data_IF_610188490790
#
_entry.id   IF_610188490790
#
_cell.length_a   1.000
_cell.length_b   1.000
_cell.length_c   1.000
_cell.angle_alpha   90.00
_cell.angle_beta   90.00
_cell.angle_gamma   90.00
#
_symmetry.space_group_name_H-M   'P 1'
#
loop_
_entity.id
_entity.type
_entity.pdbx_description
1 polymer ?
#
# COMPACT_ATOMS: atom_id res chain seq x y z
N UNK A 1 23.93 -5.93 -12.83
CA UNK A 1 22.84 -4.72 -12.68
C UNK A 1 22.94 -3.68 -13.11
N UNK A 2 24.21 -3.13 -12.46
CA UNK A 2 24.18 -1.67 -12.75
C UNK A 2 24.69 -1.10 -14.14
N UNK A 3 25.77 -1.51 -15.16
CA UNK A 3 25.32 -1.70 -16.65
C UNK A 3 24.28 -1.80 -17.55
N UNK A 4 23.66 -2.70 -17.41
CA UNK A 4 22.04 -2.67 -17.68
C UNK A 4 21.08 -1.12 -17.09
N UNK A 5 21.73 -0.76 -16.11
CA UNK A 5 20.91 0.42 -15.63
C UNK A 5 21.38 1.20 -16.63
N UNK A 6 22.45 1.40 -16.82
CA UNK A 6 22.91 2.72 -17.06
C UNK A 6 23.03 2.59 -18.62
N UNK A 7 23.03 1.24 -19.45
CA UNK A 7 22.77 1.39 -20.90
C UNK A 7 21.23 1.80 -21.02
N UNK A 8 20.42 1.52 -20.32
CA UNK A 8 18.72 1.12 -20.73
C UNK A 8 18.33 3.28 -20.13
N UNK A 9 19.21 3.41 -19.19
CA UNK A 9 18.79 5.26 -18.86
C UNK A 9 19.41 6.19 -20.24
N UNK A 10 20.60 5.34 -20.64
CA UNK A 10 21.32 6.50 -21.86
C UNK A 10 20.56 6.09 -22.80
N UNK A 11 19.81 5.01 -23.06
CA UNK A 11 18.80 4.89 -24.16
C UNK A 11 17.16 5.62 -24.10
N UNK A 12 16.83 5.38 -22.95
CA UNK A 12 15.36 5.62 -22.78
C UNK A 12 15.33 7.07 -21.94
N UNK A 13 15.81 7.16 -21.11
CA UNK A 13 15.93 8.19 -20.11
C UNK A 13 16.73 9.60 -20.89
N UNK A 14 17.77 9.53 -21.44
CA UNK A 14 18.98 10.59 -22.31
C UNK A 14 19.78 11.52 -21.37
N UNK A 15 20.05 10.02 -20.27
CA UNK A 15 20.84 10.63 -19.16
C UNK A 15 22.59 9.88 -19.47
N UNK A 16 23.15 10.41 -19.46
CA UNK A 16 24.55 9.96 -19.47
C UNK A 16 24.69 9.48 -18.19
N UNK A 17 25.50 7.81 -18.14
CA UNK A 17 26.00 6.93 -17.52
C UNK A 17 26.26 7.30 -16.01
N UNK A 18 27.10 8.50 -16.07
CA UNK A 18 28.24 8.64 -15.15
C UNK A 18 27.23 9.64 -14.41
N UNK A 19 26.01 10.02 -14.33
CA UNK A 19 24.86 10.90 -13.73
C UNK A 19 24.64 10.62 -12.56
N UNK A 20 24.43 11.84 -11.59
CA UNK A 20 24.08 11.80 -10.46
C UNK A 20 22.68 10.47 -10.34
N UNK A 21 21.67 10.64 -11.09
CA UNK A 21 20.48 10.19 -11.53
C UNK A 21 20.63 8.79 -11.32
N UNK A 22 21.31 8.51 -12.25
CA UNK A 22 21.63 7.12 -13.36
C UNK A 22 22.82 6.51 -11.59
N UNK A 23 23.49 6.96 -11.08
CA UNK A 23 24.22 6.04 -9.92
C UNK A 23 23.17 5.96 -8.61
N UNK A 24 22.74 7.13 -8.27
CA UNK A 24 21.56 7.08 -7.41
C UNK A 24 20.48 5.65 -7.40
N UNK A 25 19.91 5.74 -8.80
CA UNK A 25 18.70 4.73 -9.59
C UNK A 25 19.38 3.33 -9.66
N UNK A 26 20.50 3.81 -10.17
CA UNK A 26 20.99 1.80 -10.26
C UNK A 26 21.17 1.65 -8.56
N UNK A 27 21.90 1.98 -7.84
CA UNK A 27 22.01 1.79 -6.48
C UNK A 27 20.67 1.53 -5.70
N UNK A 28 19.50 2.44 -5.88
CA UNK A 28 18.14 1.93 -5.44
C UNK A 28 17.42 0.23 -6.28
N UNK A 29 18.07 0.58 -7.51
CA UNK A 29 17.34 -0.92 -8.51
C UNK A 29 18.01 -2.01 -7.69
N UNK A 30 19.46 -2.17 -7.36
CA UNK A 30 19.64 -3.09 -6.96
C UNK A 30 20.18 -3.49 -5.66
N UNK A 31 19.49 -2.48 -4.49
CA UNK A 31 19.08 -3.12 -3.43
C UNK A 31 17.67 -3.23 -3.26
N UNK A 32 16.57 -3.06 -3.79
CA UNK A 32 15.46 -2.91 -3.97
C UNK A 32 14.87 -4.35 -5.03
N UNK A 33 15.94 -4.76 -5.86
CA UNK A 33 15.36 -5.93 -6.09
C UNK A 33 16.44 -7.07 -6.29
N UNK A 34 17.61 -6.81 -5.21
CA UNK A 34 18.38 -7.67 -5.46
C UNK A 34 19.08 -8.57 -6.88
N UNK A 35 19.15 -8.00 -7.49
CA UNK A 35 19.45 -8.49 -8.62
C UNK A 35 18.42 -9.55 -9.71
N UNK A 36 17.22 -9.55 -9.07
CA UNK A 36 16.16 -9.86 -9.60
C UNK A 36 15.92 -9.61 -11.30
N UNK A 37 16.07 -10.16 -12.01
CA UNK A 37 16.14 -9.44 -13.80
C UNK A 37 15.04 -9.02 -13.79
N UNK A 38 13.73 -9.72 -13.04
CA UNK A 38 12.22 -9.31 -14.04
C UNK A 38 11.50 -8.43 -13.37
N UNK A 39 12.83 -7.90 -11.96
CA UNK A 39 12.04 -6.62 -11.35
C UNK A 39 13.14 -5.58 -11.80
N UNK A 40 13.94 -5.68 -12.29
CA UNK A 40 14.74 -4.67 -12.46
C UNK A 40 14.16 -4.05 -13.98
N UNK A 41 14.13 -4.83 -14.89
CA UNK A 41 13.46 -4.55 -16.11
C UNK A 41 12.05 -3.75 -16.14
N UNK A 42 11.16 -4.27 -15.07
CA UNK A 42 9.47 -3.89 -14.30
C UNK A 42 10.06 -2.38 -13.87
N UNK A 43 10.86 -2.09 -13.13
CA UNK A 43 11.09 -0.98 -12.38
C UNK A 43 11.62 -0.04 -13.83
N UNK A 44 12.64 -0.23 -14.54
CA UNK A 44 13.21 0.81 -15.32
C UNK A 44 12.09 1.04 -16.46
N UNK A 45 11.49 0.21 -16.83
CA UNK A 45 9.85 0.38 -18.05
C UNK A 45 8.85 1.20 -17.27
N UNK A 46 8.29 1.20 -15.90
CA UNK A 46 7.17 1.29 -15.37
C UNK A 46 7.81 3.47 -14.57
N UNK A 47 9.06 3.03 -14.12
CA UNK A 47 9.58 4.41 -14.03
C UNK A 47 9.58 5.23 -15.85
N UNK A 48 9.81 4.73 -16.71
CA UNK A 48 10.45 5.45 -17.87
C UNK A 48 8.82 6.05 -18.21
N UNK A 49 8.27 4.98 -17.61
CA UNK A 49 6.44 5.06 -18.45
C UNK A 49 5.61 6.26 -17.50
N UNK A 50 5.92 6.93 -16.21
CA UNK A 50 5.83 7.59 -15.43
C UNK A 50 6.30 9.16 -15.18
N UNK A 51 7.47 8.86 -15.89
CA UNK A 51 8.68 10.10 -15.85
C UNK A 51 8.63 10.61 -17.78
N UNK A 52 7.87 9.89 -18.16
CA UNK A 52 7.83 10.08 -19.86
C UNK A 52 7.84 11.61 -20.09
N UNK A 53 7.21 12.34 -19.72
CA UNK A 53 7.42 14.27 -19.64
C UNK A 53 7.85 14.73 -19.07
N UNK A 54 8.57 14.59 -18.02
CA UNK A 54 10.09 14.85 -17.36
C UNK A 54 11.20 14.75 -18.15
N UNK A 55 11.20 13.14 -18.52
CA UNK A 55 12.20 13.21 -19.99
C UNK A 55 12.61 13.98 -21.07
N UNK A 56 11.03 14.13 -21.90
CA UNK A 56 11.04 14.58 -22.52
C UNK A 56 10.95 16.48 -22.50
N UNK A 57 11.12 16.91 -21.78
CA UNK A 57 11.37 18.19 -20.98
C UNK A 57 12.82 18.35 -20.37
N UNK A 58 13.83 17.45 -20.25
CA UNK A 58 14.54 17.52 -19.50
C UNK A 58 14.78 17.81 -18.36
N UNK A 59 13.92 17.85 -17.68
CA UNK A 59 13.99 18.48 -16.23
C UNK A 59 13.78 17.64 -14.75
N UNK A 60 14.12 15.85 -15.22
CA UNK A 60 14.14 14.89 -14.52
C UNK A 60 14.99 14.89 -13.47
N UNK A 61 14.72 14.58 -12.10
CA UNK A 61 15.43 14.67 -11.16
C UNK A 61 15.08 13.56 -10.41
N UNK A 62 16.09 12.76 -9.32
CA UNK A 62 16.48 11.97 -9.03
C UNK A 62 15.25 11.62 -8.06
N UNK A 63 14.80 13.05 -7.77
CA UNK A 63 13.66 13.23 -6.09
C UNK A 63 12.24 12.72 -7.08
N UNK A 64 11.88 12.95 -7.94
CA UNK A 64 11.23 12.38 -9.33
C UNK A 64 11.09 11.13 -9.01
N UNK A 65 11.96 10.90 -9.40
CA UNK A 65 12.21 8.78 -9.41
C UNK A 65 11.76 8.52 -8.25
N UNK A 66 12.47 9.02 -7.35
CA UNK A 66 12.39 8.23 -5.98
C UNK A 66 11.41 8.44 -5.59
N UNK A 67 10.60 9.55 -5.68
CA UNK A 67 8.68 9.82 -5.06
C UNK A 67 8.40 8.57 -5.82
N UNK A 68 8.09 8.48 -7.37
CA UNK A 68 7.51 7.51 -7.98
C UNK A 68 7.61 6.05 -7.52
N UNK A 69 8.71 6.00 -7.15
CA UNK A 69 9.52 4.21 -6.84
C UNK A 69 8.45 3.92 -5.66
N UNK A 70 8.49 5.04 -4.73
CA UNK A 70 7.80 4.83 -3.46
C UNK A 70 6.40 5.08 -3.46
N UNK A 71 5.92 5.44 -4.30
CA UNK A 71 4.29 5.73 -4.99
C UNK A 71 3.48 4.33 -4.38
N UNK A 72 1.93 4.29 -4.12
CA UNK A 72 1.35 3.50 -4.61
C UNK A 72 1.50 3.14 -6.25
N UNK A 73 1.02 4.03 -6.80
CA UNK A 73 1.01 3.86 -8.03
C UNK A 73 1.96 2.89 -8.94
N UNK A 74 3.51 3.03 -8.60
CA UNK A 74 4.20 2.07 -8.79
C UNK A 74 3.83 0.60 -7.77
N UNK A 75 3.85 0.62 -6.83
CA UNK A 75 3.97 -0.66 -5.96
C UNK A 75 2.28 -1.54 -7.18
N UNK A 76 1.36 -0.76 -7.10
CA UNK A 76 0.34 -1.27 -7.90
C UNK A 76 0.71 -2.47 -9.48
N UNK A 77 1.64 -1.79 -10.23
CA UNK A 77 2.88 -2.08 -10.84
C UNK A 77 3.19 -3.68 -10.51
N UNK A 78 4.12 -3.34 -9.32
CA UNK A 78 4.76 -4.32 -8.96
C UNK A 78 3.96 -5.90 -8.43
N UNK A 79 2.74 -5.56 -8.12
CA UNK A 79 1.64 -6.33 -7.14
C UNK A 79 1.35 -7.40 -8.65
N UNK A 80 1.45 -6.76 -9.60
CA UNK A 80 0.63 -7.19 -11.01
C UNK A 80 2.07 -7.67 -11.37
N UNK A 81 2.99 -8.19 -11.19
CA UNK A 81 4.40 -8.13 -11.84
C UNK A 81 4.30 -10.21 -11.74
N UNK A 82 4.88 -10.70 -12.64
CA UNK A 82 4.64 -12.18 -12.17
C UNK A 82 5.53 -12.94 -11.26
N UNK A 83 6.38 -11.93 -11.15
CA UNK A 83 7.11 -12.44 -10.07
C UNK A 83 6.54 -12.15 -8.32
N UNK A 84 5.34 -11.40 -8.40
CA UNK A 84 4.54 -10.82 -7.39
C UNK A 84 3.90 -11.96 -6.60
N UNK A 85 3.83 -12.52 -5.43
CA UNK A 85 3.42 -13.32 -4.23
C UNK A 85 2.36 -13.83 -4.43
N UNK A 86 0.97 -12.71 -5.26
CA UNK A 86 -0.13 -12.96 -5.68
C UNK A 86 -0.97 -13.55 -4.61
N UNK A 87 -0.58 -13.06 -3.02
CA UNK A 87 -1.26 -13.44 -1.87
C UNK A 87 -2.49 -14.46 -2.04
N UNK A 88 -3.31 -13.95 -3.27
CA UNK A 88 -4.97 -14.68 -2.89
C UNK A 88 -5.13 -16.23 -3.44
N UNK A 89 -3.74 -16.18 -4.03
CA UNK A 89 -3.60 -17.79 -4.82
C UNK A 89 -2.47 -18.51 -4.23
N UNK A 90 -1.92 -18.29 -3.26
CA UNK A 90 -1.24 -18.97 -2.19
C UNK A 90 -2.05 -19.88 -1.37
N UNK A 91 -1.48 -20.82 -1.02
CA UNK A 91 -2.27 -22.03 -0.34
C UNK A 91 -2.10 -21.42 1.55
N UNK A 92 -3.12 -21.54 2.24
CA UNK A 92 -2.61 -21.37 3.79
C UNK A 92 -1.25 -21.41 4.17
N UNK A 93 -0.72 -22.48 4.02
CA UNK A 93 0.37 -23.32 4.33
C UNK A 93 1.48 -22.22 3.41
N UNK A 94 1.54 -21.86 2.13
CA UNK A 94 2.34 -21.03 1.75
C UNK A 94 2.46 -19.35 2.35
N UNK A 95 1.35 -19.12 2.55
CA UNK A 95 1.16 -17.69 3.40
C UNK A 95 1.85 -17.90 4.71
N UNK A 96 1.39 -19.13 5.68
CA UNK A 96 2.00 -18.82 6.99
C UNK A 96 3.52 -19.13 6.44
N UNK A 97 4.05 -19.55 5.66
CA UNK A 97 5.52 -19.51 5.33
C UNK A 97 5.92 -18.25 5.16
N UNK A 98 5.49 -17.49 4.16
CA UNK A 98 5.86 -16.17 3.86
C UNK A 98 5.56 -15.16 5.05
N UNK A 99 4.59 -15.60 6.17
CA UNK A 99 4.46 -14.42 6.94
C UNK A 99 5.27 -15.14 8.07
N UNK A 100 6.07 -16.22 8.42
CA UNK A 100 7.49 -16.52 9.21
C UNK A 100 8.52 -16.02 8.54
N UNK A 101 8.91 -15.87 7.29
CA UNK A 101 9.96 -15.29 6.87
C UNK A 101 10.09 -14.17 6.83
N UNK A 102 8.58 -12.99 6.85
CA UNK A 102 8.43 -11.61 6.78
C UNK A 102 9.35 -11.26 8.41
N UNK A 103 7.88 -12.26 9.24
CA UNK A 103 8.23 -11.87 10.90
C UNK A 103 10.28 -12.05 11.15
N UNK A 104 10.51 -12.64 10.51
CA UNK A 104 11.99 -13.58 11.45
C UNK A 104 12.98 -13.01 10.72
N UNK A 105 12.84 -12.47 9.22
CA UNK A 105 13.93 -12.03 8.47
C UNK A 105 13.92 -13.04 7.19
N UNK A 106 14.22 -14.72 7.76
CA UNK A 106 14.36 -16.05 7.77
C UNK A 106 14.05 -17.13 7.97
N UNK A 107 13.35 -17.97 7.95
CA UNK A 107 13.10 -19.34 8.18
C UNK A 107 14.07 -20.74 8.05
N UNK A 108 14.30 -21.70 8.65
CA UNK A 108 14.76 -22.92 8.23
C UNK A 108 14.73 -23.50 6.66
N UNK A 109 15.40 -23.72 6.11
CA UNK A 109 14.50 -24.29 4.49
C UNK A 109 14.99 -26.20 4.79
N UNK A 110 13.63 -26.55 3.76
CA UNK A 110 13.18 -28.32 4.33
C UNK A 110 12.89 -28.48 3.37
N UNK A 111 14.07 -29.47 2.33
CA UNK A 111 13.58 -30.00 1.35
C UNK A 111 12.57 -30.69 1.07
N UNK A 112 11.93 -31.32 2.28
CA UNK A 112 10.78 -32.37 1.59
C UNK A 112 9.38 -31.31 1.75
N UNK A 113 9.76 -29.91 2.60
CA UNK A 113 8.50 -29.56 2.13
C UNK A 113 7.97 -28.38 1.04
N UNK A 114 7.23 -29.18 0.48
CA UNK A 114 6.47 -29.17 -1.02
C UNK A 114 6.21 -27.47 -1.15
N UNK A 115 5.55 -26.64 -0.41
CA UNK A 115 5.02 -25.35 0.07
C UNK A 115 6.11 -24.37 -0.31
N UNK A 116 7.49 -24.86 0.56
CA UNK A 116 8.67 -24.12 0.66
C UNK A 116 8.94 -24.34 -0.95
N UNK A 117 8.88 -25.43 -1.67
CA UNK A 117 9.56 -25.68 -2.97
C UNK A 117 8.70 -24.77 -3.80
N UNK A 118 7.55 -25.04 -3.68
CA UNK A 118 6.73 -24.58 -4.77
C UNK A 118 6.75 -22.17 -4.95
N UNK A 119 7.10 -22.09 -3.10
CA UNK A 119 7.64 -20.51 -3.37
C UNK A 119 8.79 -20.04 -4.16
N UNK A 120 9.84 -21.46 -3.98
CA UNK A 120 11.22 -21.03 -4.39
C UNK A 120 10.93 -20.70 -6.17
N UNK A 121 10.49 -21.88 -6.09
CA UNK A 121 10.13 -22.13 -8.20
C UNK A 121 9.30 -21.04 -8.55
N UNK A 122 8.23 -20.20 -8.10
CA UNK A 122 7.61 -19.46 -8.28
C UNK A 122 8.52 -17.84 -8.17
N UNK A 123 9.57 -17.98 -7.77
CA UNK A 123 10.44 -16.52 -7.13
C UNK A 123 10.27 -15.67 -6.31
N UNK A 124 9.24 -16.01 -5.42
CA UNK A 124 8.47 -15.68 -3.87
C UNK A 124 10.08 -15.42 -3.20
N UNK A 125 10.09 -16.90 -2.94
CA UNK A 125 11.36 -16.72 -1.51
C UNK A 125 12.52 -17.75 -2.52
N UNK A 126 13.50 -17.20 -1.97
CA UNK A 126 14.93 -18.03 -2.47
C UNK A 126 15.80 -18.32 -1.41
N UNK A 127 16.62 -19.90 -1.62
CA UNK A 127 17.29 -20.22 -0.59
C UNK A 127 18.78 -19.50 -0.54
N UNK A 128 19.38 -19.51 0.86
CA UNK A 128 20.63 -18.80 0.71
C UNK A 128 21.15 -19.92 2.18
N UNK A 129 22.42 -20.37 1.99
CA UNK A 129 22.70 -20.63 3.35
C UNK A 129 21.55 -21.46 4.11
N UNK A 130 21.29 -22.53 3.28
CA UNK A 130 20.12 -23.01 4.03
C UNK A 130 19.12 -22.91 4.74
N UNK A 131 19.01 -21.31 4.39
CA UNK A 131 17.76 -20.27 4.80
C UNK A 131 17.03 -19.61 3.79
N UNK A 132 15.72 -19.34 3.87
CA UNK A 132 14.61 -19.20 3.48
C UNK A 132 14.25 -17.43 3.53
N UNK A 133 14.56 -16.35 2.27
CA UNK A 133 14.39 -15.28 2.07
C UNK A 133 13.38 -15.07 0.91
N UNK A 134 12.89 -13.92 1.57
CA UNK A 134 11.97 -13.34 -0.02
C UNK A 134 13.51 -13.22 -1.03
N UNK A 135 13.18 -13.31 -2.28
CA UNK A 135 13.39 -13.10 -3.39
C UNK A 135 14.10 -11.43 -3.47
N UNK A 136 13.43 -10.46 -3.16
CA UNK A 136 14.00 -9.03 -3.38
C UNK A 136 13.11 -8.43 -2.24
N UNK A 137 13.67 -7.35 -1.66
CA UNK A 137 12.93 -6.32 -0.87
C UNK A 137 11.55 -5.71 -1.72
N UNK A 138 11.73 -5.83 -2.91
CA UNK A 138 10.33 -5.25 -3.56
C UNK A 138 9.47 -6.31 -3.35
N UNK A 139 9.54 -7.79 -3.49
CA UNK A 139 8.87 -8.76 -3.31
C UNK A 139 8.09 -8.95 -1.94
N UNK A 140 9.06 -8.33 -0.50
CA UNK A 140 8.57 -8.85 0.21
C UNK A 140 7.51 -7.00 0.54
N UNK A 141 7.93 -6.31 -0.02
CA UNK A 141 7.04 -5.35 0.07
C UNK A 141 6.09 -5.44 -0.56
N UNK A 142 5.61 -6.05 -1.36
CA UNK A 142 4.54 -6.34 -2.46
C UNK A 142 3.58 -7.44 -1.73
N UNK A 143 4.15 -8.48 -0.94
CA UNK A 143 3.51 -9.14 -0.29
C UNK A 143 2.90 -8.60 1.14
N UNK A 144 4.01 -7.43 2.01
CA UNK A 144 3.28 -6.41 2.72
C UNK A 144 1.64 -5.98 2.27
N UNK A 145 1.91 -5.62 0.95
CA UNK A 145 0.93 -4.17 0.58
C UNK A 145 -0.73 -5.32 0.70
N UNK A 146 -0.20 -6.61 -0.37
CA UNK A 146 -1.18 -7.78 -0.53
C UNK A 146 -2.23 -7.91 0.13
N UNK A 147 -1.17 -8.11 1.95
CA UNK A 147 -1.69 -9.09 3.19
C UNK A 147 -2.13 -7.54 3.99
N UNK A 148 -1.59 -6.54 4.06
CA UNK A 148 -1.73 -5.99 5.12
C UNK A 148 -2.25 -4.27 4.52
N UNK A 149 -2.33 -4.28 3.32
CA UNK A 149 -1.89 -3.02 2.27
C UNK A 149 -3.84 -2.11 2.47
N UNK A 150 -4.01 -1.02 3.15
CA UNK A 150 -5.25 -0.48 3.30
C UNK A 150 -5.43 -0.25 1.93
N UNK A 151 -6.72 -0.81 0.97
CA UNK A 151 -6.72 -0.58 0.46
C UNK A 151 -7.61 0.59 -0.51
N UNK A 152 -8.32 1.31 0.38
CA UNK A 152 -9.38 2.71 -0.11
C UNK A 152 -9.25 3.66 0.20
N UNK A 153 -7.99 4.20 0.55
CA UNK A 153 -8.59 6.10 0.99
C UNK A 153 -8.02 6.60 -0.86
N UNK A 154 -8.92 7.40 -0.28
CA UNK A 154 -9.09 8.16 -1.74
C UNK A 154 -8.52 9.32 -2.02
N UNK A 155 -7.75 9.17 -3.74
CA UNK A 155 -6.60 10.10 -3.84
C UNK A 155 -7.33 11.74 -3.76
N UNK A 156 -8.65 12.08 -3.23
CA UNK A 156 -9.19 13.21 -3.70
C UNK A 156 -9.91 13.47 -2.20
N UNK A 157 -9.18 14.93 -1.92
CA UNK A 157 -9.84 15.14 -0.48
C UNK A 157 -11.25 16.17 -0.78
N UNK A 158 -12.05 15.69 0.27
CA UNK A 158 -13.37 16.34 -0.40
C UNK A 158 -13.53 17.61 0.00
N UNK A 159 -13.95 18.93 -0.70
CA UNK A 159 -13.55 20.48 -0.77
C UNK A 159 -14.63 21.15 0.25
N UNK A 160 -14.74 20.18 0.88
CA UNK A 160 -16.05 21.05 2.19
C UNK A 160 -16.46 20.28 3.29
N UNK A 161 -16.52 20.21 4.87
CA UNK A 161 -17.67 19.13 5.32
C UNK A 161 -18.40 18.73 4.95
N UNK A 162 -19.65 19.51 4.41
CA UNK A 162 -21.21 19.13 3.28
C UNK A 162 -20.39 17.85 2.76
N UNK A 163 -19.68 18.02 2.10
CA UNK A 163 -18.77 16.90 0.53
C UNK A 163 -18.72 15.89 1.31
N UNK A 164 -17.57 15.75 2.35
CA UNK A 164 -17.21 14.97 3.56
C UNK A 164 -18.43 13.81 3.25
N UNK A 165 -19.23 14.48 4.42
CA UNK A 165 -20.25 14.09 4.89
C UNK A 165 -21.30 13.43 3.80
N UNK A 166 -21.69 13.51 3.17
CA UNK A 166 -22.17 13.26 2.10
C UNK A 166 -21.62 11.94 1.16
N UNK A 167 -20.26 12.33 0.94
CA UNK A 167 -19.58 11.06 0.66
C UNK A 167 -19.18 9.49 1.23
N UNK A 168 -19.40 9.91 3.08
CA UNK A 168 -19.29 9.10 3.98
C UNK A 168 -20.60 8.12 3.97
N UNK A 169 -22.04 8.59 4.03
CA UNK A 169 -22.98 8.39 4.01
C UNK A 169 -23.26 7.57 2.49
N UNK A 170 -22.88 8.09 1.43
CA UNK A 170 -22.99 7.12 0.28
C UNK A 170 -22.34 5.93 0.08
N UNK A 171 -20.89 6.31 0.89
CA UNK A 171 -20.15 4.87 0.78
C UNK A 171 -20.44 3.78 2.13
N UNK A 172 -21.37 4.69 2.72
CA UNK A 172 -21.87 3.32 3.98
C UNK A 172 -23.38 2.70 3.25
N UNK A 173 -24.31 3.67 1.98
CA UNK A 173 -25.17 3.25 1.58
C UNK A 173 -24.86 2.17 0.49
N UNK A 174 -23.38 2.40 -0.21
CA UNK A 174 -23.37 1.39 -1.47
C UNK A 174 -21.97 0.35 -0.98
N UNK A 175 -21.90 -0.10 -1.95
CA UNK A 175 -20.71 -1.12 -1.89
C UNK A 175 -20.28 -1.80 -0.62
N UNK A 176 -19.32 -2.40 -0.20
CA UNK A 176 -19.09 -3.24 0.66
C UNK A 176 -19.30 -2.63 2.65
N UNK A 177 -19.76 -1.64 2.60
CA UNK A 177 -19.95 -0.70 4.03
C UNK A 177 -21.40 -1.20 4.45
N UNK A 178 -22.15 -1.20 3.66
CA UNK A 178 -23.59 -1.17 3.36
C UNK A 178 -23.71 -2.57 3.84
N UNK A 179 -23.21 -4.18 3.11
CA UNK A 179 -22.80 -4.98 3.76
C UNK A 179 -22.63 -5.24 5.19
N UNK A 180 -21.57 -4.54 5.89
CA UNK A 180 -20.97 -4.40 7.07
C UNK A 180 -22.12 -4.04 8.21
N UNK A 181 -22.89 -2.96 7.43
CA UNK A 181 -23.76 -2.56 8.14
C UNK A 181 -24.89 -3.41 8.69
N UNK A 182 -25.29 -4.53 7.06
CA UNK A 182 -26.09 -5.37 8.07
C UNK A 182 -25.80 -6.95 8.54
N UNK A 183 -24.40 -7.19 7.91
CA UNK A 183 -24.00 -8.52 8.51
C UNK A 183 -23.37 -8.03 10.12
N UNK A 184 -23.25 -6.71 10.48
CA UNK A 184 -22.49 -6.51 11.74
C UNK A 184 -23.39 -7.04 13.15
N UNK A 185 -23.33 -7.36 13.82
CA UNK A 185 -23.99 -7.98 15.15
C UNK A 185 -24.24 -7.19 16.13
N UNK A 186 -23.48 -5.98 15.60
CA UNK A 186 -23.61 -4.73 16.96
C UNK A 186 -25.23 -4.02 16.82
N UNK A 187 -26.48 -4.78 17.00
CA UNK A 187 -27.80 -4.70 17.13
C UNK A 187 -28.20 -4.33 18.76
N UNK A 188 -29.03 -3.53 19.29
CA UNK A 188 -29.65 -3.46 20.31
C UNK A 188 -31.06 -4.35 20.18
N UNK A 189 -31.70 -4.26 21.79
CA UNK A 189 -32.50 -5.56 22.17
C UNK A 189 -33.57 -4.82 21.58
N UNK A 190 -33.74 -3.75 21.08
CA UNK A 190 -34.43 -3.39 20.26
C UNK A 190 -34.55 -3.34 18.67
N UNK A 191 -33.63 -4.02 18.27
CA UNK A 191 -33.42 -4.68 16.71
C UNK A 191 -32.50 -3.47 15.81
N UNK A 192 -32.43 -2.12 16.20
CA UNK A 192 -31.91 -0.97 16.23
C UNK A 192 -29.80 -1.05 15.92
N UNK A 193 -29.38 -0.68 15.40
CA UNK A 193 -27.49 -0.75 15.36
C UNK A 193 -27.73 0.28 15.96
N UNK A 194 -26.38 0.06 17.15
CA UNK A 194 -25.78 0.37 18.25
C UNK A 194 -25.04 1.84 17.69
N UNK A 195 -25.10 2.95 18.24
CA UNK A 195 -24.59 3.81 17.95
C UNK A 195 -22.65 3.89 18.07
N UNK A 196 -22.88 2.83 18.60
CA UNK A 196 -20.81 2.97 18.83
C UNK A 196 -20.94 1.72 17.16
N UNK A 197 -21.73 1.08 16.56
CA UNK A 197 -21.62 0.52 15.25
C UNK A 197 -21.38 1.43 14.51
N UNK A 198 -22.73 2.79 14.19
CA UNK A 198 -22.48 3.64 13.64
C UNK A 198 -21.03 4.54 13.58
N UNK A 199 -20.54 4.81 14.57
CA UNK A 199 -19.35 5.39 15.09
C UNK A 199 -18.27 4.80 14.14
N UNK A 200 -17.77 3.57 14.75
CA UNK A 200 -16.87 2.95 14.02
C UNK A 200 -16.93 2.56 12.60
N UNK A 201 -18.18 2.75 11.70
CA UNK A 201 -18.56 2.46 10.39
C UNK A 201 -18.00 3.63 10.03
N UNK A 202 -18.67 5.02 10.65
CA UNK A 202 -18.27 6.34 9.72
C UNK A 202 -17.04 6.08 10.15
N UNK A 203 -16.08 6.16 11.12
CA UNK A 203 -14.82 6.34 10.86
C UNK A 203 -13.95 5.51 10.33
N UNK A 204 -14.72 4.20 9.82
CA UNK A 204 -13.39 3.69 8.90
C UNK A 204 -14.07 3.73 7.56
N UNK A 205 -15.08 4.42 7.35
CA UNK A 205 -15.43 4.63 5.79
C UNK A 205 -15.20 6.15 5.80
N UNK A 206 -15.22 7.52 6.97
CA UNK A 206 -14.11 8.87 6.55
C UNK A 206 -12.89 8.59 6.67
N UNK A 207 -11.97 7.56 7.03
CA UNK A 207 -10.66 7.52 6.83
C UNK A 207 -10.87 7.22 5.24
N UNK A 208 -11.37 6.54 5.08
CA UNK A 208 -11.12 6.05 3.72
C UNK A 208 -11.34 7.11 2.60
N UNK A 209 -12.59 8.15 2.88
CA UNK A 209 -13.11 9.26 2.01
C UNK A 209 -12.14 10.54 2.05
N UNK A 210 -11.48 10.48 3.29
CA UNK A 210 -11.21 11.80 3.43
C UNK A 210 -9.65 12.09 3.32
N UNK A 211 -9.11 11.61 2.53
CA UNK A 211 -8.13 11.33 1.66
C UNK A 211 -6.47 11.46 2.69
N UNK A 212 -5.31 11.08 2.14
CA UNK A 212 -3.93 10.86 2.21
C UNK A 212 -3.00 12.05 3.47
N UNK A 213 -3.67 13.14 3.09
CA UNK A 213 -3.37 14.24 3.77
C UNK A 213 -3.56 14.62 5.00
N UNK A 214 -4.85 14.19 4.87
CA UNK A 214 -5.32 14.33 6.46
C UNK A 214 -6.29 13.06 7.50
N UNK A 215 -6.28 13.27 9.05
CA UNK A 215 -6.52 12.64 9.27
C UNK A 215 -7.94 12.62 10.40
N UNK A 216 -8.60 11.42 10.44
CA UNK A 216 -10.06 11.58 11.26
C UNK A 216 -9.29 11.43 12.57
N UNK A 217 -9.67 11.74 13.35
CA UNK A 217 -9.80 11.27 14.80
C UNK A 217 -10.70 11.20 15.53
N UNK A 218 -11.11 9.65 15.87
CA UNK A 218 -12.06 9.74 17.31
C UNK A 218 -11.77 9.88 18.84
N UNK A 219 -13.26 9.89 19.32
CA UNK A 219 -13.29 9.85 20.85
C UNK A 219 -12.88 11.14 21.11
N UNK A 220 -12.74 11.98 20.73
CA UNK A 220 -11.98 13.46 21.15
C UNK A 220 -12.57 14.22 21.92
N UNK A 221 -13.93 14.10 22.55
CA UNK A 221 -14.30 15.23 23.49
C UNK A 221 -13.62 15.45 24.82
N UNK A 222 -12.79 14.87 25.02
CA UNK A 222 -11.76 14.74 26.45
C UNK A 222 -10.63 16.14 26.18
N UNK A 223 -9.83 15.64 25.10
CA UNK A 223 -9.00 16.58 24.33
C UNK A 223 -9.51 17.92 24.14
N UNK A 224 -10.99 18.03 23.79
CA UNK A 224 -10.94 19.77 23.55
C UNK A 224 -12.06 19.71 24.69
N UNK A 225 -11.89 19.94 25.76
CA UNK A 225 -12.58 19.73 27.07
C UNK A 225 -13.85 20.27 27.25
N UNK A 226 -14.22 19.12 26.04
CA UNK A 226 -16.10 19.15 25.87
C UNK A 226 -16.53 17.67 26.61
N UNK A 227 -17.54 18.19 27.11
CA UNK A 227 -18.10 16.82 27.86
C UNK A 227 -19.08 15.88 26.37
N UNK A 228 -18.36 15.44 26.38
CA UNK A 228 -18.88 13.87 25.11
C UNK A 228 -19.33 14.84 23.83
N UNK A 229 -19.49 15.71 23.50
CA UNK A 229 -20.18 15.97 22.44
C UNK A 229 -18.92 16.35 20.78
N UNK A 230 -18.23 15.78 20.84
CA UNK A 230 -17.51 15.69 19.39
C UNK A 230 -17.24 14.37 19.55
N UNK A 231 -17.70 13.65 18.92
CA UNK A 231 -17.47 12.00 18.19
C UNK A 231 -16.21 11.83 17.29
N UNK A 232 -15.79 13.00 16.66
CA UNK A 232 -14.93 12.85 15.71
C UNK A 232 -14.10 14.75 15.51
N UNK A 233 -12.56 14.60 15.21
CA UNK A 233 -11.75 15.21 14.34
C UNK A 233 -11.65 16.04 13.51
N UNK A 234 -11.06 16.26 12.62
CA UNK A 234 -10.61 16.29 11.46
C UNK A 234 -9.39 17.20 11.25
N UNK A 235 -7.97 16.82 11.47
CA UNK A 235 -7.00 17.50 11.82
C UNK A 235 -6.66 18.28 10.50
N UNK A 236 -6.29 19.06 10.17
CA UNK A 236 -5.89 20.93 9.58
C UNK A 236 -6.73 21.57 8.66
N UNK A 237 -8.13 20.48 9.17
CA UNK A 237 -9.45 21.08 8.12
C UNK A 237 -10.54 22.03 9.03
N UNK A 238 -10.08 21.42 10.53
CA UNK A 238 -10.80 22.64 11.93
C UNK A 238 -11.64 21.62 11.95
N UNK A 239 -12.73 20.79 11.37
CA UNK A 239 -13.64 20.09 11.36
C UNK A 239 -14.32 19.20 12.53
N UNK A 240 -15.04 19.52 13.72
CA UNK A 240 -15.82 19.09 14.78
C UNK A 240 -16.43 18.30 14.37
N UNK A 241 -17.06 17.27 14.51
CA UNK A 241 -18.33 16.31 14.10
C UNK A 241 -18.83 15.31 15.29
N UNK A 242 -20.58 15.83 15.49
CA UNK A 242 -20.78 15.26 16.24
C UNK A 242 -22.18 14.29 15.68
N UNK A 243 -22.09 13.23 15.91
CA UNK A 243 -23.48 12.08 15.66
C UNK A 243 -24.49 11.97 16.24
N UNK A 244 -25.58 13.16 16.18
CA UNK A 244 -26.49 13.20 16.71
C UNK A 244 -27.29 11.75 16.65
N UNK A 245 -28.04 10.78 17.79
CA UNK A 245 -28.91 10.06 17.50
C UNK A 245 -29.99 10.79 17.88
N UNK A 246 -31.24 10.66 16.87
CA UNK A 246 -32.23 10.87 16.84
C UNK A 246 -33.45 9.34 17.57
#
# INVERSE_FOLDING_TARGET
SKECVERYCGKYFNLEAQSPIVEKFSRYIQEATQGHVGLIFHTLRHTKEAMERRIRENVLSFKDVFAYLNSREFDLTVDRCRASPKVKSLSSEQLKICEMVYTFGEVPFNAYNTSMLRLIKSGILVIDHERLFFSAPLIERSFFQQCYGSHNTSETTPESLYHFIVRIFTAMCDGPSGKILREALGFGTDGNLLEQTWQKEFYRVGTQVLGINYFLSCDVGAVFGCDGYVDFYVDKLDWAIELLRD
#
